data_IF_766419965779
#
_entry.id   IF_766419965779
#
_cell.length_a   1.000
_cell.length_b   1.000
_cell.length_c   1.000
_cell.angle_alpha   90.00
_cell.angle_beta   90.00
_cell.angle_gamma   90.00
#
_symmetry.space_group_name_H-M   'P 1'
#
loop_
_entity.id
_entity.type
_entity.pdbx_description
1 polymer ?
#
# COMPACT_ATOMS: atom_id res chain seq x y z
N UNK A 1 13.43 -0.47 56.19
CA UNK A 1 13.42 -1.96 55.77
C UNK A 1 14.56 -2.16 54.33
N UNK A 2 15.49 -3.27 54.29
CA UNK A 2 16.72 -3.47 53.60
C UNK A 2 15.67 -4.75 52.43
N UNK A 3 15.77 -3.51 51.26
CA UNK A 3 15.24 -4.81 49.94
C UNK A 3 16.16 -5.52 49.44
N UNK A 4 15.89 -6.87 49.55
CA UNK A 4 16.93 -7.86 48.77
C UNK A 4 16.86 -7.56 47.43
N UNK A 5 17.98 -8.19 47.06
CA UNK A 5 18.16 -8.78 45.15
C UNK A 5 17.06 -9.49 45.10
N UNK A 6 16.41 -10.29 45.76
CA UNK A 6 15.63 -11.26 45.86
C UNK A 6 14.05 -10.48 45.51
N UNK A 7 14.03 -9.72 46.02
CA UNK A 7 12.50 -8.53 46.62
C UNK A 7 12.25 -8.03 45.33
N UNK A 8 13.66 -7.49 44.82
CA UNK A 8 13.53 -6.37 43.42
C UNK A 8 13.44 -7.50 42.29
N UNK A 9 13.67 -8.61 42.53
CA UNK A 9 13.61 -9.60 41.02
C UNK A 9 11.82 -10.11 41.06
N UNK A 10 11.49 -10.74 42.29
CA UNK A 10 10.23 -10.70 42.03
C UNK A 10 9.52 -9.27 42.00
N UNK A 11 9.70 -8.07 42.50
CA UNK A 11 8.57 -7.46 42.21
C UNK A 11 8.97 -6.79 40.93
N UNK A 12 9.93 -7.28 40.20
CA UNK A 12 10.47 -6.78 38.76
C UNK A 12 9.32 -7.39 37.52
N UNK A 13 9.41 -9.24 38.58
CA UNK A 13 9.00 -10.20 37.64
C UNK A 13 7.11 -9.78 37.71
N UNK A 14 6.86 -9.85 38.90
CA UNK A 14 5.26 -8.89 38.54
C UNK A 14 4.79 -7.75 38.17
N UNK A 15 5.67 -6.89 38.17
CA UNK A 15 5.53 -5.68 36.97
C UNK A 15 5.46 -5.74 35.65
N UNK A 16 6.45 -6.57 35.23
CA UNK A 16 6.28 -7.29 33.98
C UNK A 16 5.05 -8.30 33.28
N UNK A 17 4.71 -8.50 34.06
CA UNK A 17 3.58 -9.31 33.86
C UNK A 17 2.26 -8.32 33.37
N UNK A 18 2.64 -7.00 34.33
CA UNK A 18 1.24 -6.18 33.49
C UNK A 18 1.47 -5.63 32.35
N UNK A 19 3.22 -5.42 31.44
CA UNK A 19 3.10 -4.96 30.36
C UNK A 19 3.62 -5.68 29.28
N UNK A 20 2.31 -6.01 28.80
CA UNK A 20 2.34 -7.10 27.82
C UNK A 20 2.68 -5.53 26.16
N UNK A 21 3.88 -5.80 26.05
CA UNK A 21 4.17 -4.87 24.79
C UNK A 21 3.62 -5.44 23.66
N UNK A 22 1.93 -5.62 23.49
CA UNK A 22 1.56 -6.13 21.99
C UNK A 22 2.59 -5.24 21.10
N UNK A 23 2.79 -6.06 20.04
CA UNK A 23 3.22 -4.84 18.81
C UNK A 23 2.38 -4.47 18.26
N UNK A 24 2.71 -3.17 18.09
CA UNK A 24 1.78 -1.84 17.36
C UNK A 24 0.71 -2.63 16.80
N UNK A 25 1.23 -3.68 15.60
CA UNK A 25 -0.18 -4.39 14.84
C UNK A 25 -1.46 -5.02 15.44
N UNK A 26 -1.29 -5.39 16.81
CA UNK A 26 -2.26 -6.04 17.55
C UNK A 26 -3.00 -4.95 18.53
N UNK A 27 -2.54 -3.53 18.09
CA UNK A 27 -2.86 -2.82 19.26
C UNK A 27 -4.05 -1.98 18.77
N UNK A 28 -4.20 -1.84 17.09
CA UNK A 28 -5.11 -1.41 16.34
C UNK A 28 -6.20 -2.33 15.68
N UNK A 29 -6.56 -1.82 15.50
CA UNK A 29 -8.02 -2.14 14.19
C UNK A 29 -6.75 -2.55 12.79
N UNK A 30 -5.79 -2.74 12.47
CA UNK A 30 -4.86 -2.77 11.76
C UNK A 30 -4.46 -4.14 11.18
N UNK A 31 -4.99 -4.47 10.06
CA UNK A 31 -4.60 -5.30 8.95
C UNK A 31 -3.62 -6.17 9.87
N UNK A 32 -3.42 -7.50 9.82
CA UNK A 32 -1.88 -7.94 9.95
C UNK A 32 -1.16 -7.22 9.30
N UNK A 33 0.56 -6.75 8.97
CA UNK A 33 1.18 -6.08 8.02
C UNK A 33 0.70 -7.21 6.67
N UNK A 34 0.22 -6.47 5.73
CA UNK A 34 -0.44 -7.38 4.90
C UNK A 34 0.82 -7.91 4.18
N UNK A 35 0.97 -9.28 3.88
CA UNK A 35 1.83 -9.74 3.23
C UNK A 35 2.26 -9.71 1.90
N UNK A 36 1.08 -8.92 1.48
CA UNK A 36 1.22 -7.62 0.32
C UNK A 36 1.24 -6.74 0.01
N UNK A 37 2.09 -5.82 -0.64
CA UNK A 37 1.97 -4.12 -0.62
C UNK A 37 0.59 -3.88 -1.81
N UNK A 38 0.04 -2.89 -1.76
CA UNK A 38 -1.26 -2.52 -2.52
C UNK A 38 -0.98 -1.70 -3.09
N UNK A 39 -0.69 -1.76 -4.65
CA UNK A 39 0.13 -0.65 -5.75
C UNK A 39 -1.56 -0.14 -6.77
N UNK A 40 -1.77 1.13 -6.80
CA UNK A 40 -2.11 1.75 -8.00
C UNK A 40 -1.25 1.55 -8.91
N UNK A 41 -1.83 1.33 -10.11
CA UNK A 41 -0.62 1.74 -11.51
C UNK A 41 -1.29 3.53 -12.35
N UNK A 42 -0.87 4.07 -12.67
CA UNK A 42 -1.61 5.28 -13.41
C UNK A 42 -0.68 5.25 -14.67
N UNK A 43 -1.41 5.36 -15.75
CA UNK A 43 -0.24 5.02 -17.33
C UNK A 43 -0.30 3.65 -17.40
N UNK A 44 -1.46 2.78 -17.72
CA UNK A 44 -1.29 1.33 -17.88
C UNK A 44 -1.67 0.61 -19.45
N UNK A 45 -1.23 1.69 -20.29
CA UNK A 45 -1.30 2.06 -21.49
C UNK A 45 0.21 1.58 -22.22
N UNK A 46 0.92 0.65 -23.37
CA UNK A 46 1.70 1.12 -23.91
C UNK A 46 2.95 0.47 -22.94
N UNK A 47 3.76 1.88 -22.67
CA UNK A 47 5.04 1.63 -21.67
C UNK A 47 4.59 1.21 -20.21
N UNK A 48 3.19 1.65 -20.38
CA UNK A 48 2.89 1.25 -18.34
C UNK A 48 1.95 -0.07 -18.31
N UNK A 49 2.26 -0.88 -20.01
CA UNK A 49 1.70 -1.94 -19.63
C UNK A 49 2.95 -3.01 -19.35
N UNK A 50 3.81 -2.95 -19.53
CA UNK A 50 4.89 -3.88 -19.41
C UNK A 50 5.18 -3.45 -17.63
N UNK A 51 5.05 -2.12 -17.15
CA UNK A 51 5.41 -2.31 -16.17
C UNK A 51 4.24 -2.85 -14.88
N UNK A 52 3.12 -2.94 -15.24
CA UNK A 52 1.85 -3.27 -14.67
C UNK A 52 1.98 -5.00 -14.59
N UNK A 53 2.20 -5.64 -15.77
CA UNK A 53 2.91 -6.60 -16.37
C UNK A 53 3.61 -7.90 -15.38
N UNK A 54 5.12 -7.23 -15.44
CA UNK A 54 6.59 -7.20 -14.59
C UNK A 54 6.11 -7.00 -13.15
N UNK A 55 5.29 -6.49 -12.55
CA UNK A 55 5.23 -6.17 -11.16
C UNK A 55 3.94 -6.86 -10.21
N UNK A 56 3.13 -7.32 -11.69
CA UNK A 56 2.21 -8.01 -10.97
C UNK A 56 2.10 -9.41 -10.91
N UNK A 57 3.63 -9.78 -11.46
CA UNK A 57 4.32 -11.25 -11.03
C UNK A 57 4.63 -11.69 -10.10
N UNK A 58 4.52 -10.35 -9.03
CA UNK A 58 5.32 -10.65 -7.75
C UNK A 58 4.07 -11.19 -7.04
N UNK A 59 4.44 -11.70 -6.19
CA UNK A 59 3.05 -12.28 -5.16
C UNK A 59 2.69 -11.69 -4.44
N UNK A 60 4.04 -10.99 -3.90
CA UNK A 60 4.05 -9.70 -2.93
C UNK A 60 3.36 -8.43 -3.54
N UNK A 61 2.83 -8.32 -4.40
CA UNK A 61 1.95 -7.16 -5.18
C UNK A 61 0.92 -7.33 -5.72
N UNK A 62 -0.46 -6.35 -5.05
CA UNK A 62 -1.39 -6.76 -5.28
C UNK A 62 -1.89 -5.38 -6.44
N UNK A 63 -2.36 -5.62 -7.09
CA UNK A 63 -3.06 -4.31 -7.92
C UNK A 63 -4.13 -4.28 -7.23
N UNK A 64 -4.68 -2.65 -6.98
CA UNK A 64 -5.50 -2.48 -6.42
C UNK A 64 -6.56 -1.69 -7.61
N UNK A 65 -5.64 -0.81 -8.26
CA UNK A 65 -6.78 0.13 -9.27
C UNK A 65 -5.57 0.22 -10.64
N UNK A 66 -5.88 0.34 -11.74
CA UNK A 66 -5.64 1.20 -12.78
C UNK A 66 -6.17 2.33 -13.31
N UNK A 67 -5.32 2.83 -13.42
CA UNK A 67 -5.68 4.64 -14.29
C UNK A 67 -5.39 4.68 -16.19
N UNK A 68 -6.09 4.61 -16.67
CA UNK A 68 -5.46 4.96 -17.69
C UNK A 68 -6.45 6.61 -18.81
N UNK A 69 -6.50 7.38 -19.46
CA UNK A 69 -7.40 8.36 -19.98
C UNK A 69 -7.31 7.68 -21.51
N UNK A 70 -6.89 6.62 -21.92
CA UNK A 70 -7.33 6.23 -23.21
C UNK A 70 -7.60 4.91 -23.17
N UNK A 71 -8.28 4.32 -23.23
CA UNK A 71 -9.12 3.11 -22.54
C UNK A 71 -8.58 1.76 -23.82
N UNK A 72 -8.59 2.20 -24.87
CA UNK A 72 -7.99 1.66 -26.23
C UNK A 72 -6.60 1.57 -26.20
N UNK A 73 -6.34 2.70 -25.58
CA UNK A 73 -4.39 1.98 -25.50
C UNK A 73 -4.23 1.16 -24.40
N UNK A 74 -4.90 1.10 -23.10
CA UNK A 74 -4.82 0.33 -21.71
C UNK A 74 -5.56 -0.53 -22.05
N UNK A 75 -6.30 -1.48 -23.28
CA UNK A 75 -7.20 -2.19 -23.04
C UNK A 75 -6.86 -3.73 -23.11
N UNK A 76 -5.44 -3.83 -23.26
CA UNK A 76 -4.95 -5.34 -23.26
C UNK A 76 -4.43 -5.33 -21.64
N UNK A 77 -3.98 -4.46 -21.06
CA UNK A 77 -4.11 -4.31 -19.61
C UNK A 77 -4.99 -4.90 -19.10
N UNK A 78 -6.51 -4.14 -19.23
CA UNK A 78 -7.54 -4.73 -18.81
C UNK A 78 -7.91 -5.88 -18.86
N UNK A 79 -8.16 -6.57 -20.08
CA UNK A 79 -7.88 -7.87 -20.25
C UNK A 79 -7.13 -8.76 -19.96
N UNK A 80 -6.34 -8.55 -19.64
CA UNK A 80 -4.97 -9.58 -18.90
C UNK A 80 -5.56 -9.18 -17.45
N UNK A 81 -6.11 -8.73 -16.29
CA UNK A 81 -6.28 -8.42 -15.21
C UNK A 81 -7.95 -7.72 -14.93
N UNK A 82 -8.97 -8.95 -15.45
CA UNK A 82 -10.62 -8.65 -15.53
C UNK A 82 -10.33 -7.97 -13.94
N UNK A 83 -10.25 -8.51 -13.25
CA UNK A 83 -11.22 -8.27 -11.77
C UNK A 83 -10.39 -7.62 -11.24
N UNK A 84 -9.62 -6.44 -11.54
CA UNK A 84 -8.68 -5.17 -11.06
C UNK A 84 -9.94 -4.33 -11.50
N UNK A 85 -10.56 -2.94 -10.92
CA UNK A 85 -11.31 -2.41 -11.30
C UNK A 85 -10.07 -1.01 -12.21
N UNK A 86 -10.73 -0.32 -13.28
CA UNK A 86 -9.90 0.56 -13.81
C UNK A 86 -11.25 1.91 -13.79
N UNK A 87 -10.00 3.05 -14.21
CA UNK A 87 -10.75 4.69 -14.15
C UNK A 87 -9.82 5.11 -14.60
N UNK A 88 -10.44 6.61 -14.81
CA UNK A 88 -10.01 7.55 -16.34
C UNK A 88 -9.27 8.28 -15.33
N UNK A 89 -9.21 8.93 -14.13
CA UNK A 89 -9.26 9.77 -13.30
C UNK A 89 -8.24 9.45 -12.22
N UNK A 90 -7.04 9.51 -11.68
CA UNK A 90 -6.27 9.04 -10.91
C UNK A 90 -6.73 10.03 -9.35
N UNK A 91 -7.64 11.04 -9.58
CA UNK A 91 -8.20 12.00 -8.07
C UNK A 91 -9.17 11.30 -7.65
N UNK A 92 -10.52 10.79 -8.42
CA UNK A 92 -11.27 9.45 -8.45
C UNK A 92 -10.97 8.38 -7.59
N UNK A 93 -9.46 7.59 -8.39
CA UNK A 93 -9.21 6.43 -8.00
C UNK A 93 -8.87 6.67 -6.34
N UNK A 94 -7.82 7.97 -6.14
CA UNK A 94 -7.41 8.20 -4.71
C UNK A 94 -8.65 8.88 -3.62
N UNK A 95 -9.83 9.06 -4.43
CA UNK A 95 -11.53 9.39 -3.25
C UNK A 95 -11.43 8.05 -3.18
N UNK A 96 -11.48 6.95 -4.27
CA UNK A 96 -12.12 5.85 -3.77
C UNK A 96 -11.22 4.88 -3.19
N UNK A 97 -10.25 4.85 -3.38
CA UNK A 97 -9.58 3.37 -2.95
C UNK A 97 -8.08 3.98 -2.09
N UNK A 98 -7.80 5.38 -2.20
CA UNK A 98 -6.85 5.65 -1.41
C UNK A 98 -6.21 5.05 0.23
N UNK A 99 -7.54 4.66 1.24
CA UNK A 99 -7.04 4.33 1.84
C UNK A 99 -6.52 2.70 1.75
N UNK A 100 -6.48 2.18 0.65
CA UNK A 100 -6.28 0.69 0.54
C UNK A 100 -5.21 0.84 -0.11
N UNK A 101 -4.73 1.60 -0.83
CA UNK A 101 -3.39 2.17 -1.49
C UNK A 101 -1.69 1.81 -0.76
N UNK A 102 -1.05 1.15 -1.09
CA UNK A 102 0.27 1.58 0.14
C UNK A 102 1.24 2.38 -1.28
N UNK A 103 1.71 2.11 -2.36
CA UNK A 103 1.70 2.76 -3.65
C UNK A 103 1.57 3.07 -4.93
N UNK A 104 1.90 3.63 -5.44
CA UNK A 104 1.71 4.19 -6.98
C UNK A 104 2.69 3.78 -8.35
N UNK A 105 2.27 3.26 -9.00
CA UNK A 105 3.32 3.06 -9.91
C UNK A 105 2.72 4.14 -11.33
N UNK A 106 3.62 5.21 -11.67
CA UNK A 106 3.29 6.15 -12.32
C UNK A 106 3.74 6.14 -13.95
N UNK A 107 3.20 5.54 -15.04
CA UNK A 107 3.93 5.56 -16.49
C UNK A 107 3.29 6.12 -17.37
N UNK A 108 2.90 7.38 -16.77
CA UNK A 108 2.54 8.35 -17.73
C UNK A 108 3.53 9.59 -18.49
N UNK A 109 2.82 10.51 -19.49
CA UNK A 109 3.85 11.13 -20.23
C UNK A 109 4.08 12.01 -19.17
N UNK A 110 5.30 12.77 -19.39
CA UNK A 110 6.34 13.45 -18.91
C UNK A 110 5.91 14.52 -17.81
N UNK A 111 4.78 15.07 -18.73
CA UNK A 111 4.31 16.67 -18.18
C UNK A 111 2.98 15.70 -17.05
N UNK A 112 2.49 14.86 -17.28
CA UNK A 112 1.66 13.74 -15.89
C UNK A 112 2.46 13.40 -14.40
N UNK A 113 3.53 13.12 -14.52
CA UNK A 113 4.43 12.64 -13.58
C UNK A 113 4.18 13.35 -12.38
N UNK A 114 4.48 14.75 -12.81
CA UNK A 114 4.74 15.64 -11.30
C UNK A 114 3.50 15.90 -10.48
N UNK A 115 2.69 15.87 -11.10
CA UNK A 115 1.19 16.84 -10.61
C UNK A 115 0.59 14.98 -9.71
N UNK A 116 0.71 13.78 -10.80
CA UNK A 116 0.26 12.72 -10.16
C UNK A 116 1.32 12.39 -8.96
N UNK A 117 2.59 12.32 -8.80
CA UNK A 117 4.01 11.81 -7.51
C UNK A 117 3.35 12.68 -6.43
N UNK A 118 3.02 14.45 -6.78
CA UNK A 118 2.93 15.45 -5.79
C UNK A 118 1.96 14.71 -5.21
N UNK A 119 0.70 14.50 -5.48
CA UNK A 119 -0.76 13.97 -4.84
C UNK A 119 -0.65 12.95 -4.66
N UNK A 120 -0.04 12.13 -5.11
CA UNK A 120 0.50 10.81 -4.11
C UNK A 120 1.26 10.53 -2.63
N UNK A 121 2.46 11.87 -3.01
CA UNK A 121 3.27 11.68 -1.74
C UNK A 121 2.08 12.49 -0.74
N UNK A 122 1.29 13.74 -1.28
CA UNK A 122 0.52 14.47 -0.48
C UNK A 122 -0.26 13.72 0.33
N UNK A 123 -0.71 12.58 -0.16
CA UNK A 123 -1.44 11.09 0.60
C UNK A 123 -0.75 10.22 1.37
N UNK A 124 0.48 10.43 1.24
CA UNK A 124 1.33 9.79 2.37
C UNK A 124 1.38 8.62 1.72
N UNK A 125 1.75 8.32 -0.08
CA UNK A 125 1.60 7.38 -0.69
C UNK A 125 3.11 6.97 -1.44
N UNK A 126 3.70 5.63 -1.08
CA UNK A 126 4.94 5.48 -2.02
C UNK A 126 4.79 5.10 -3.39
#
# INVERSE_FOLDING_TARGET
>A
MKQTRRDFIKNAALSAAGFTILPAWAAGSGKPPSSKLNVAFIGVGGRGEWACQDLCTFEKVNPVCFVDVDDKNAANTYKKFPNVPHMRDYRQMFDKYGKDIDAVVISTPDHAHFPIAAWAMLNGKH
#
